data_IF_741268224918
#
_entry.id   IF_741268224918
#
_cell.length_a   1.000
_cell.length_b   1.000
_cell.length_c   1.000
_cell.angle_alpha   90.00
_cell.angle_beta   90.00
_cell.angle_gamma   90.00
#
_symmetry.space_group_name_H-M   'P 1'
#
loop_
_entity.id
_entity.type
_entity.pdbx_description
1 polymer ?
#
# COMPACT_ATOMS: atom_id res chain seq x y z
N UNK A 1 12.97 -15.17 17.94
CA UNK A 1 12.62 -14.17 18.00
C UNK A 1 12.18 -13.37 17.14
N UNK A 2 11.08 -12.50 17.27
CA UNK A 2 10.17 -11.82 16.63
C UNK A 2 11.23 -10.33 16.76
N UNK A 3 11.35 -9.60 15.65
CA UNK A 3 12.01 -8.52 14.88
C UNK A 3 13.21 -8.79 14.67
N UNK A 4 13.73 -10.22 14.36
CA UNK A 4 15.11 -10.50 13.84
C UNK A 4 15.12 -11.19 12.55
N UNK A 5 15.25 -10.57 11.35
CA UNK A 5 15.05 -10.64 10.33
C UNK A 5 16.54 -11.30 9.82
N UNK A 6 17.35 -11.79 8.64
CA UNK A 6 18.25 -12.37 7.98
C UNK A 6 19.55 -11.10 8.37
N UNK A 7 19.05 -9.91 8.10
CA UNK A 7 19.99 -8.68 8.31
C UNK A 7 20.18 -8.35 9.39
N UNK A 8 19.49 -8.44 10.66
CA UNK A 8 19.60 -8.54 12.16
C UNK A 8 20.37 -9.98 12.35
N UNK A 9 20.14 -11.17 12.09
CA UNK A 9 20.79 -11.95 12.49
C UNK A 9 22.01 -12.23 12.29
N UNK A 10 22.45 -11.91 10.58
CA UNK A 10 24.15 -11.02 10.79
C UNK A 10 24.20 -10.39 11.07
N UNK A 11 23.49 -9.21 11.46
CA UNK A 11 24.53 -8.01 12.75
C UNK A 11 24.93 -8.85 14.02
N UNK A 12 24.04 -9.35 14.34
CA UNK A 12 24.28 -10.54 16.07
C UNK A 12 25.57 -11.36 15.84
N UNK A 13 25.21 -11.72 14.45
CA UNK A 13 26.56 -13.13 14.23
C UNK A 13 27.65 -12.51 14.51
N UNK A 14 28.28 -11.63 13.54
CA UNK A 14 29.32 -10.82 13.66
C UNK A 14 29.82 -10.19 14.94
N UNK A 15 28.96 -10.65 15.73
CA UNK A 15 29.68 -10.03 17.22
C UNK A 15 29.15 -11.30 18.09
N UNK A 16 29.31 -12.62 17.80
CA UNK A 16 28.98 -13.84 18.47
C UNK A 16 27.69 -14.32 18.83
N UNK A 17 26.66 -13.22 18.88
CA UNK A 17 25.23 -13.29 19.01
C UNK A 17 24.72 -14.24 18.19
N UNK A 18 24.50 -15.47 18.65
CA UNK A 18 23.90 -16.42 17.33
C UNK A 18 22.54 -17.32 17.96
N UNK A 19 22.22 -17.31 19.14
CA UNK A 19 21.01 -17.93 19.86
C UNK A 19 20.45 -17.11 21.20
N UNK A 20 19.49 -16.83 21.63
CA UNK A 20 18.81 -16.06 22.35
C UNK A 20 19.33 -16.36 23.76
N UNK A 21 19.77 -16.98 24.05
CA UNK A 21 20.77 -17.35 25.36
C UNK A 21 22.09 -16.16 25.59
N UNK A 22 23.06 -16.22 23.86
CA UNK A 22 23.74 -14.88 24.31
C UNK A 22 23.41 -13.66 24.11
N UNK A 23 22.60 -13.31 23.64
CA UNK A 23 21.75 -12.50 23.20
C UNK A 23 21.24 -12.04 24.31
N UNK A 24 20.73 -12.58 25.67
CA UNK A 24 19.99 -12.94 27.07
C UNK A 24 20.99 -12.04 27.88
N UNK A 25 22.70 -12.45 27.89
CA UNK A 25 24.10 -12.66 28.44
C UNK A 25 24.58 -11.03 27.52
N UNK A 26 24.26 -10.64 26.32
CA UNK A 26 24.51 -9.18 25.94
C UNK A 26 24.52 -8.11 26.59
N UNK A 27 25.44 -7.37 27.02
CA UNK A 27 25.36 -6.12 27.67
C UNK A 27 24.46 -5.15 26.77
N UNK A 28 23.35 -4.32 27.10
CA UNK A 28 22.23 -3.99 26.62
C UNK A 28 22.84 -2.52 25.87
N UNK A 29 23.86 -1.74 26.63
CA UNK A 29 24.46 -0.60 26.12
C UNK A 29 24.78 -0.99 24.75
N UNK A 30 25.60 -2.41 24.88
CA UNK A 30 26.32 -2.80 23.03
C UNK A 30 25.21 -3.40 22.18
N UNK A 31 24.30 -4.18 22.68
CA UNK A 31 23.06 -3.98 21.63
C UNK A 31 22.57 -2.95 20.84
N UNK A 32 22.01 -1.93 21.71
CA UNK A 32 21.72 -0.50 21.39
C UNK A 32 22.64 0.08 20.54
N UNK A 33 24.57 -0.30 20.68
CA UNK A 33 25.25 0.51 19.95
C UNK A 33 25.17 -0.15 18.44
N UNK A 34 24.75 -1.65 18.25
CA UNK A 34 25.18 -2.14 17.01
C UNK A 34 23.45 -2.14 16.26
N UNK A 35 22.60 -2.33 17.02
CA UNK A 35 21.41 -2.80 16.47
C UNK A 35 20.50 -0.67 16.41
N UNK A 36 20.88 -0.17 17.24
CA UNK A 36 20.37 1.16 17.15
C UNK A 36 19.27 0.92 18.69
N UNK A 37 19.32 2.39 19.59
CA UNK A 37 19.13 2.18 21.17
C UNK A 37 17.51 1.36 21.01
N UNK A 38 16.67 1.76 19.75
CA UNK A 38 15.38 1.13 20.19
C UNK A 38 15.20 -0.60 19.82
N UNK A 39 15.70 -0.70 18.97
CA UNK A 39 16.25 -2.26 18.28
C UNK A 39 16.60 -3.12 19.73
N UNK A 40 17.54 -2.49 19.67
CA UNK A 40 18.95 -3.50 21.08
C UNK A 40 18.09 -3.28 22.46
N UNK A 41 17.50 -2.76 22.90
CA UNK A 41 16.59 -2.55 23.87
C UNK A 41 15.52 -3.39 23.99
N UNK A 42 14.60 -3.83 22.54
CA UNK A 42 13.63 -4.33 22.66
C UNK A 42 13.95 -5.84 22.75
N UNK A 43 15.10 -6.27 22.10
CA UNK A 43 15.47 -7.65 21.66
C UNK A 43 16.15 -8.14 22.68
N UNK A 44 16.96 -7.37 23.20
CA UNK A 44 17.64 -7.71 25.08
C UNK A 44 16.04 -8.11 25.92
N UNK A 45 14.88 -7.38 26.08
CA UNK A 45 13.80 -7.50 27.24
C UNK A 45 13.13 -8.38 26.72
N UNK A 46 12.50 -8.59 24.90
CA UNK A 46 12.19 -10.41 24.39
C UNK A 46 13.17 -11.56 24.56
N UNK A 47 14.53 -11.23 24.56
CA UNK A 47 15.24 -12.76 25.41
C UNK A 47 15.30 -13.01 26.82
N UNK A 48 14.59 -11.75 27.59
CA UNK A 48 14.23 -11.99 29.35
C UNK A 48 12.72 -12.28 28.91
N UNK A 49 12.01 -13.00 27.98
CA UNK A 49 10.84 -13.18 27.85
C UNK A 49 10.14 -11.58 28.61
N UNK A 50 10.72 -10.83 28.35
CA UNK A 50 9.76 -9.12 28.81
C UNK A 50 9.08 -8.76 27.34
N UNK A 51 7.82 -9.30 27.16
CA UNK A 51 7.27 -8.45 26.17
C UNK A 51 6.20 -7.55 26.41
N UNK A 52 6.37 -6.30 26.46
CA UNK A 52 4.95 -4.83 26.93
C UNK A 52 3.46 -5.31 26.04
N UNK A 53 4.33 -5.94 24.95
CA UNK A 53 2.68 -5.40 23.81
C UNK A 53 1.69 -6.19 24.44
N UNK A 54 0.57 -5.56 24.19
CA UNK A 54 -0.80 -6.06 24.36
C UNK A 54 -1.45 -6.76 23.14
N UNK A 55 -2.29 -7.79 23.35
CA UNK A 55 -3.24 -8.43 22.53
C UNK A 55 -3.88 -7.34 22.01
N UNK A 56 -3.59 -6.72 20.74
CA UNK A 56 -4.87 -5.70 20.21
C UNK A 56 -5.43 -6.43 19.09
N UNK A 57 -7.20 -6.63 19.57
CA UNK A 57 -7.97 -7.34 18.68
C UNK A 57 -8.38 -7.13 17.83
N UNK A 58 -8.22 -5.65 17.72
CA UNK A 58 -8.82 -4.33 16.32
C UNK A 58 -7.54 -3.16 16.27
N UNK A 59 -7.25 -3.26 14.75
CA UNK A 59 -6.26 -2.43 15.21
C UNK A 59 -6.89 -1.31 13.65
N UNK A 60 -6.48 -0.66 14.37
CA UNK A 60 -6.94 0.94 13.47
C UNK A 60 -5.83 0.78 12.18
N UNK A 61 -7.06 0.67 10.86
CA UNK A 61 -5.60 0.76 9.56
C UNK A 61 -5.30 2.29 9.41
N UNK A 62 -4.17 2.08 9.40
CA UNK A 62 -2.91 3.57 9.26
C UNK A 62 -3.37 4.13 7.69
N UNK A 63 -3.07 3.07 6.60
CA UNK A 63 -2.99 2.91 5.66
C UNK A 63 -4.21 2.04 4.47
N UNK A 64 -4.63 2.24 3.22
CA UNK A 64 -5.37 1.62 2.34
C UNK A 64 -4.19 1.64 1.36
N UNK A 65 -3.63 0.94 0.43
CA UNK A 65 -2.99 0.58 -0.55
C UNK A 65 -3.14 -0.70 -1.10
N UNK A 66 -2.94 -1.06 -2.53
CA UNK A 66 -2.85 -1.74 -3.91
C UNK A 66 -1.65 -1.43 -4.47
N UNK A 67 -0.94 -3.12 -4.48
CA UNK A 67 0.48 -2.52 -6.21
C UNK A 67 0.55 -4.30 -6.35
N UNK A 68 0.82 -3.84 -7.59
CA UNK A 68 1.07 -4.89 -8.80
C UNK A 68 2.39 -5.08 -9.07
N UNK A 69 2.88 -6.38 -8.62
CA UNK A 69 4.41 -6.89 -9.11
C UNK A 69 3.90 -7.44 -10.56
N UNK A 70 4.73 -6.82 -11.80
CA UNK A 70 4.80 -7.54 -13.05
C UNK A 70 5.78 -8.61 -13.02
N UNK A 71 5.03 -10.08 -13.67
CA UNK A 71 6.39 -10.73 -14.18
C UNK A 71 6.94 -10.37 -15.01
N UNK A 72 6.96 -9.57 -16.41
CA UNK A 72 7.38 -8.99 -17.32
C UNK A 72 7.12 -7.55 -16.86
N UNK A 73 8.80 -6.64 -16.71
CA UNK A 73 8.83 -5.45 -16.83
C UNK A 73 7.72 -4.64 -17.88
N UNK A 74 6.97 -3.25 -17.52
CA UNK A 74 6.08 -2.61 -18.23
C UNK A 74 6.89 -1.62 -18.33
N UNK A 75 7.26 -1.22 -20.17
CA UNK A 75 7.56 -0.22 -20.31
C UNK A 75 6.82 0.65 -21.02
N UNK A 76 5.44 0.55 -21.01
CA UNK A 76 3.95 0.78 -21.89
C UNK A 76 3.86 1.83 -20.68
N UNK A 77 3.60 3.14 -21.10
CA UNK A 77 3.41 3.95 -19.89
C UNK A 77 1.99 4.29 -19.99
N UNK A 78 1.27 4.00 -20.84
CA UNK A 78 -0.87 3.98 -21.05
C UNK A 78 -0.74 2.77 -20.28
N UNK A 79 -0.27 1.38 -20.12
CA UNK A 79 -0.68 0.17 -19.61
C UNK A 79 -0.18 0.56 -18.13
N UNK A 80 0.68 1.06 -17.84
CA UNK A 80 1.40 1.61 -16.07
C UNK A 80 -0.01 2.35 -15.89
N UNK A 81 -0.48 3.35 -16.76
CA UNK A 81 -1.28 4.49 -15.99
C UNK A 81 -3.30 3.82 -15.78
N UNK A 82 -3.34 2.98 -16.83
CA UNK A 82 -4.41 1.96 -16.50
C UNK A 82 -4.36 1.08 -15.07
N UNK A 83 -3.15 0.21 -15.05
CA UNK A 83 -3.22 -0.13 -13.53
C UNK A 83 -3.36 0.72 -13.10
N UNK A 84 -2.27 1.97 -12.48
CA UNK A 84 -2.37 2.51 -10.99
C UNK A 84 -3.86 3.52 -11.40
N UNK A 85 -4.66 3.40 -12.21
CA UNK A 85 -6.40 4.05 -12.30
C UNK A 85 -6.86 3.08 -11.50
N UNK A 86 -6.63 1.47 -12.03
CA UNK A 86 -7.35 0.69 -11.27
C UNK A 86 -7.12 0.16 -10.18
N UNK A 87 -5.48 0.92 -9.39
CA UNK A 87 -5.34 0.67 -8.14
C UNK A 87 -6.13 1.70 -7.26
N UNK A 88 -6.26 2.91 -7.96
CA UNK A 88 -6.87 4.12 -7.38
C UNK A 88 -8.27 3.82 -6.87
N UNK A 89 -9.27 3.23 -8.25
CA UNK A 89 -10.65 2.78 -7.89
C UNK A 89 -10.49 1.98 -6.55
N UNK A 90 -9.73 1.18 -6.38
CA UNK A 90 -9.85 0.03 -5.44
C UNK A 90 -9.34 0.58 -4.08
N UNK A 91 -8.70 1.63 -3.80
CA UNK A 91 -8.17 1.88 -3.05
C UNK A 91 -9.34 3.09 -1.71
N UNK A 92 -9.67 4.00 -3.08
CA UNK A 92 -11.39 4.46 -3.38
C UNK A 92 -12.34 3.97 -2.46
N UNK A 93 -12.73 2.27 -3.10
CA UNK A 93 -13.55 2.04 -2.74
C UNK A 93 -13.81 1.42 -1.29
N UNK A 94 -12.00 0.74 -0.72
CA UNK A 94 -11.70 0.11 0.79
C UNK A 94 -11.89 1.29 1.39
N UNK A 95 -11.71 2.54 1.01
CA UNK A 95 -12.02 3.52 1.99
C UNK A 95 -13.77 4.21 2.22
N UNK A 96 -14.46 3.90 1.30
CA UNK A 96 -15.85 4.46 0.82
C UNK A 96 -16.66 3.02 1.83
N UNK A 97 -15.58 1.90 2.02
CA UNK A 97 -16.37 0.75 2.98
C UNK A 97 -16.20 0.55 4.57
N UNK A 98 -15.21 1.15 4.01
CA UNK A 98 -15.08 1.54 5.86
C UNK A 98 -14.89 2.83 6.53
N UNK A 99 -16.16 3.42 5.63
CA UNK A 99 -16.37 5.00 5.92
C UNK A 99 -15.03 5.95 6.47
N UNK A 100 -14.10 6.06 5.68
CA UNK A 100 -12.57 6.68 5.84
C UNK A 100 -12.95 7.40 4.42
N UNK A 101 -11.62 8.71 5.13
CA UNK A 101 -11.30 9.57 3.57
C UNK A 101 -9.87 9.62 4.26
N UNK A 102 -8.81 9.45 3.23
CA UNK A 102 -7.66 10.28 3.20
C UNK A 102 -6.81 11.36 3.16
N UNK A 103 -5.92 11.78 3.33
CA UNK A 103 -5.46 12.75 3.32
C UNK A 103 -3.97 12.93 2.61
N UNK A 104 -3.17 11.94 2.36
CA UNK A 104 -2.04 11.79 1.48
C UNK A 104 -1.98 10.78 0.37
N UNK A 105 -1.69 10.90 -0.50
CA UNK A 105 -1.90 10.24 -1.86
C UNK A 105 -0.66 9.86 -2.40
N UNK A 106 0.22 8.39 -2.27
CA UNK A 106 1.41 7.77 -2.24
C UNK A 106 1.62 6.70 -3.65
N UNK A 107 2.25 7.23 -4.67
CA UNK A 107 2.38 6.49 -5.54
C UNK A 107 4.22 6.14 -5.12
N UNK A 108 3.88 4.21 -5.19
CA UNK A 108 5.32 3.74 -5.16
C UNK A 108 5.46 3.03 -6.85
N UNK A 109 6.64 3.33 -7.12
CA UNK A 109 7.07 2.49 -8.37
C UNK A 109 8.48 1.72 -8.34
N UNK A 110 8.78 0.84 -8.67
CA UNK A 110 9.85 0.12 -8.39
C UNK A 110 10.43 -0.05 -10.66
N UNK A 111 11.85 -0.11 -10.37
CA UNK A 111 12.54 -0.13 -11.84
C UNK A 111 12.91 -2.21 -12.03
N UNK A 112 12.94 -2.30 -13.38
CA UNK A 112 13.72 -3.44 -13.50
C UNK A 112 15.34 -3.76 -12.75
N UNK A 113 15.86 -2.74 -12.03
CA UNK A 113 17.15 -2.68 -11.14
C UNK A 113 16.48 -2.73 -9.83
N UNK A 114 15.26 -2.96 -9.50
CA UNK A 114 14.83 -2.84 -8.20
C UNK A 114 14.92 -1.72 -7.36
N UNK A 115 15.33 -0.71 -7.88
CA UNK A 115 15.30 0.72 -7.31
C UNK A 115 13.78 0.91 -7.18
N UNK A 116 13.45 1.41 -5.67
CA UNK A 116 12.23 1.91 -5.78
C UNK A 116 12.12 3.10 -5.72
N UNK A 117 11.25 4.34 -6.17
CA UNK A 117 10.70 5.57 -5.86
C UNK A 117 9.54 5.47 -5.26
N UNK A 118 9.37 6.19 -4.10
CA UNK A 118 8.06 6.80 -3.95
C UNK A 118 8.10 8.41 -3.81
N UNK A 119 6.47 8.46 -4.23
CA UNK A 119 6.05 10.22 -4.37
C UNK A 119 4.76 9.95 -3.26
N UNK A 120 4.81 11.16 -2.91
CA UNK A 120 3.60 11.81 -2.07
C UNK A 120 2.93 12.88 -2.33
N UNK A 121 1.33 13.29 -2.00
CA UNK A 121 1.29 14.86 -2.12
C UNK A 121 -0.08 13.99 -0.87
N UNK A 122 0.15 15.54 0.00
CA UNK A 122 -0.94 15.60 0.62
C UNK A 122 -2.38 16.68 -0.20
N UNK A 123 -3.32 16.13 0.52
CA UNK A 123 -4.81 16.89 -0.58
C UNK A 123 -4.92 18.19 0.86
N UNK A 124 -5.50 19.19 0.47
CA UNK A 124 -6.54 20.14 0.90
C UNK A 124 -7.93 19.69 1.73
N UNK A 125 -8.26 18.96 1.37
CA UNK A 125 -9.00 18.34 1.62
C UNK A 125 -9.24 17.32 1.91
N UNK A 126 -9.70 16.18 2.96
CA UNK A 126 -9.93 14.76 2.84
C UNK A 126 -10.63 14.19 2.10
N UNK A 127 -10.38 13.10 1.12
CA UNK A 127 -11.73 12.66 0.11
C UNK A 127 -11.68 10.89 -0.11
N UNK A 128 -12.79 10.61 -0.52
CA UNK A 128 -12.97 8.82 -0.44
C UNK A 128 -12.84 8.73 -1.87
N UNK A 129 -12.83 9.83 -2.74
CA UNK A 129 -13.14 9.69 -4.38
C UNK A 129 -12.46 9.13 -5.41
N UNK A 130 -12.57 8.44 -6.19
CA UNK A 130 -11.42 7.98 -6.40
C UNK A 130 -10.79 9.17 -7.73
N UNK A 131 -11.65 9.73 -8.35
CA UNK A 131 -11.25 11.35 -9.60
C UNK A 131 -10.26 12.01 -8.25
N UNK A 132 -10.52 12.06 -7.41
CA UNK A 132 -9.80 13.44 -6.47
C UNK A 132 -8.30 12.56 -5.70
N UNK A 133 -8.30 11.46 -5.82
CA UNK A 133 -7.18 10.37 -5.77
C UNK A 133 -6.49 10.59 -7.02
N UNK A 134 -6.57 10.28 -8.00
CA UNK A 134 -7.06 9.96 -9.56
C UNK A 134 -5.69 11.30 -10.14
N UNK A 135 -6.18 12.72 -10.26
CA UNK A 135 -5.72 13.20 -10.26
C UNK A 135 -4.20 13.66 -9.41
N UNK A 136 -4.19 13.64 -8.29
CA UNK A 136 -2.91 13.69 -7.79
C UNK A 136 -1.97 12.21 -8.15
N UNK A 137 -2.13 11.07 -8.04
CA UNK A 137 -1.57 9.91 -8.82
C UNK A 137 -1.30 10.41 -10.27
N UNK A 138 -2.36 10.59 -11.44
CA UNK A 138 -1.67 10.88 -12.61
C UNK A 138 -0.71 12.18 -12.71
N UNK A 139 -0.61 12.98 -11.99
CA UNK A 139 0.34 14.37 -11.63
C UNK A 139 1.62 13.28 -11.08
N UNK A 140 1.68 12.67 -10.24
CA UNK A 140 2.76 12.68 -9.54
C UNK A 140 3.38 11.20 -10.61
N UNK A 141 2.81 10.11 -11.29
CA UNK A 141 3.32 8.98 -12.29
C UNK A 141 3.47 10.07 -13.48
N UNK A 142 2.98 11.42 -13.85
CA UNK A 142 3.77 11.78 -14.99
C UNK A 142 4.83 12.77 -14.44
N UNK A 143 5.56 13.12 -13.37
CA UNK A 143 6.75 13.18 -13.23
C UNK A 143 7.82 12.43 -12.95
N UNK A 144 7.39 10.71 -12.97
CA UNK A 144 8.30 10.45 -12.49
C UNK A 144 8.64 9.67 -14.05
N UNK A 145 9.87 9.99 -14.51
CA UNK A 145 10.39 9.06 -16.01
C UNK A 145 10.22 7.51 -15.53
N UNK A 146 10.63 6.98 -16.84
CA UNK A 146 10.29 5.69 -16.97
C UNK A 146 11.33 5.22 -16.49
N UNK A 147 11.72 4.01 -16.07
CA UNK A 147 12.89 3.34 -15.20
C UNK A 147 13.60 2.46 -16.47
N UNK A 148 14.90 2.73 -16.81
CA UNK A 148 15.43 1.87 -18.03
C UNK A 148 15.06 0.16 -17.66
N UNK A 149 14.46 -0.26 -18.56
CA UNK A 149 13.90 -1.72 -18.63
C UNK A 149 12.60 -1.80 -18.17
N UNK A 150 11.63 -0.63 -17.82
CA UNK A 150 10.08 -0.68 -17.39
C UNK A 150 10.24 -0.51 -16.00
N UNK A 151 8.62 -0.74 -15.66
CA UNK A 151 8.53 -0.87 -14.50
C UNK A 151 8.37 -2.28 -14.10
N UNK A 152 8.55 -2.96 -12.79
CA UNK A 152 8.56 -4.15 -12.05
C UNK A 152 7.71 -4.24 -11.21
N UNK A 153 6.89 -2.66 -10.61
CA UNK A 153 5.94 -2.96 -9.56
C UNK A 153 5.70 -1.01 -9.66
N UNK A 154 3.83 -1.37 -9.47
CA UNK A 154 3.23 -0.27 -9.60
C UNK A 154 2.79 -0.22 -8.01
N UNK A 155 2.48 0.75 -7.56
CA UNK A 155 1.51 0.90 -6.25
C UNK A 155 0.77 2.49 -6.33
N UNK A 156 -0.45 2.25 -5.60
CA UNK A 156 -0.80 3.25 -5.50
C UNK A 156 -1.25 3.23 -3.59
N UNK A 157 -0.93 4.07 -2.89
CA UNK A 157 -1.21 3.83 -1.57
C UNK A 157 -1.68 5.28 -0.48
N UNK A 158 -3.28 5.34 0.47
CA UNK A 158 -3.67 6.08 0.97
C UNK A 158 -3.51 6.54 2.31
N UNK A 159 -3.12 7.29 2.92
CA UNK A 159 -2.65 7.51 3.97
C UNK A 159 -3.26 9.18 5.07
N UNK A 160 -3.20 8.87 6.21
CA UNK A 160 -3.91 10.16 7.11
C UNK A 160 -5.07 9.90 7.16
N UNK A 161 -5.49 8.50 7.26
CA UNK A 161 -7.10 7.90 7.19
C UNK A 161 -7.91 8.74 8.11
N UNK A 162 -8.86 9.40 8.17
CA UNK A 162 -10.02 9.93 8.85
C UNK A 162 -11.31 9.72 9.25
N UNK A 163 -11.83 9.40 10.19
CA UNK A 163 -13.30 9.04 10.54
C UNK A 163 -14.15 10.47 10.26
N UNK A 164 -15.74 10.25 9.81
CA UNK A 164 -16.35 11.75 9.76
C UNK A 164 -16.75 12.02 11.19
N UNK A 165 -16.42 11.72 12.22
CA UNK A 165 -16.64 11.51 13.70
C UNK A 165 -14.83 12.64 14.37
N UNK A 166 -13.91 12.28 13.40
CA UNK A 166 -12.48 13.28 13.63
C UNK A 166 -12.80 14.72 13.66
N UNK A 167 -13.61 15.14 13.46
CA UNK A 167 -14.10 16.58 13.78
C UNK A 167 -13.45 17.29 12.32
N UNK A 168 -13.57 16.64 11.15
CA UNK A 168 -12.91 17.22 9.51
C UNK A 168 -14.30 18.08 9.25
N UNK A 169 -13.83 19.17 9.41
CA UNK A 169 -14.78 20.51 9.15
C UNK A 169 -14.47 20.16 7.74
N UNK A 170 -16.07 19.75 7.26
CA UNK A 170 -16.34 19.54 5.86
C UNK A 170 -17.01 20.87 4.77
N UNK A 171 -16.32 21.06 4.17
CA UNK A 171 -16.55 22.51 3.30
C UNK A 171 -18.19 22.59 3.40
N UNK A 172 -18.62 23.68 3.81
CA UNK A 172 -20.30 23.37 3.67
C UNK A 172 -20.79 23.34 2.39
N UNK A 173 -19.80 23.48 1.07
CA UNK A 173 -20.01 23.25 -0.20
C UNK A 173 -19.56 21.75 -0.95
N UNK A 174 -19.72 21.18 0.39
CA UNK A 174 -19.08 19.93 -0.47
C UNK A 174 -20.49 19.40 -0.81
N UNK A 175 -20.55 19.15 -2.29
CA UNK A 175 -21.61 18.64 -2.77
C UNK A 175 -21.73 16.97 -2.87
N UNK A 176 -22.85 16.96 -1.85
CA UNK A 176 -22.88 15.22 -1.67
C UNK A 176 -23.33 14.58 -2.42
N UNK A 177 -23.74 15.08 -3.40
CA UNK A 177 -23.85 14.44 -5.43
C UNK A 177 -22.72 14.10 -5.93
N UNK A 178 -21.31 15.09 -5.28
CA UNK A 178 -20.05 14.34 -6.13
C UNK A 178 -19.87 13.36 -5.74
N UNK A 179 -20.21 12.44 -4.88
CA UNK A 179 -19.69 10.78 -4.88
C UNK A 179 -21.02 9.93 -4.72
N UNK A 180 -22.22 10.39 -5.52
CA UNK A 180 -23.11 9.37 -5.86
C UNK A 180 -23.05 8.10 -7.05
N UNK A 181 -22.41 8.86 -7.62
CA UNK A 181 -21.60 7.48 -9.12
C UNK A 181 -20.70 6.89 -8.55
N UNK A 182 -19.94 7.09 -7.73
CA UNK A 182 -18.95 6.25 -7.20
C UNK A 182 -19.78 5.42 -6.55
N UNK A 183 -20.49 6.04 -5.09
CA UNK A 183 -21.23 4.67 -4.25
C UNK A 183 -22.25 3.75 -4.78
N UNK A 184 -23.19 4.36 -5.89
CA UNK A 184 -23.79 3.74 -6.96
C UNK A 184 -22.89 2.59 -7.80
N UNK A 185 -21.73 2.91 -8.10
CA UNK A 185 -21.18 1.52 -8.38
C UNK A 185 -20.68 1.09 -7.66
N UNK A 186 -20.42 1.02 -6.13
CA UNK A 186 -19.89 0.44 -5.10
C UNK A 186 -21.02 -0.78 -4.63
N UNK A 187 -22.37 -0.06 -4.98
CA UNK A 187 -23.41 -1.35 -4.82
C UNK A 187 -23.38 -1.88 -6.00
N UNK A 188 -23.47 -1.35 -7.27
CA UNK A 188 -23.54 -2.48 -8.32
C UNK A 188 -21.93 -4.02 -7.70
N UNK A 189 -21.11 -3.17 -7.76
CA UNK A 189 -20.03 -4.17 -7.51
C UNK A 189 -20.05 -5.17 -6.20
N UNK A 190 -20.73 -4.87 -5.39
CA UNK A 190 -20.96 -5.49 -4.00
C UNK A 190 -21.98 -6.54 -4.55
N UNK A 191 -23.35 -6.46 -5.08
CA UNK A 191 -24.18 -7.22 -5.88
C UNK A 191 -23.84 -8.16 -6.69
N UNK A 192 -23.18 -7.99 -7.78
CA UNK A 192 -22.33 -8.18 -9.30
C UNK A 192 -20.72 -8.79 -9.14
N UNK A 193 -20.39 -8.52 -8.19
CA UNK A 193 -18.99 -8.64 -8.23
C UNK A 193 -18.27 -7.01 -8.55
N UNK A 194 -17.03 -7.58 -8.38
CA UNK A 194 -16.03 -6.54 -9.10
C UNK A 194 -16.04 -6.41 -10.23
N UNK A 195 -16.39 -7.32 -11.11
CA UNK A 195 -16.05 -7.25 -12.67
C UNK A 195 -17.31 -6.56 -13.14
N UNK A 196 -18.56 -6.49 -12.82
CA UNK A 196 -19.48 -5.63 -13.09
C UNK A 196 -19.93 -4.31 -13.68
N UNK A 197 -18.89 -3.83 -13.37
CA UNK A 197 -18.43 -2.49 -13.71
C UNK A 197 -17.68 -1.59 -13.45
N UNK A 198 -16.60 -1.11 -14.40
CA UNK A 198 -15.27 -0.75 -14.36
C UNK A 198 -15.66 0.63 -15.13
N UNK A 199 -14.60 1.22 -14.66
CA UNK A 199 -14.44 2.98 -15.93
C UNK A 199 -14.11 2.42 -17.03
N UNK A 200 -14.88 3.28 -18.04
CA UNK A 200 -14.84 2.95 -19.57
C UNK A 200 -12.88 2.86 -20.05
N UNK A 201 -12.38 3.72 -19.67
CA UNK A 201 -10.80 3.48 -19.59
C UNK A 201 -9.83 2.49 -19.33
N UNK A 202 -10.57 1.97 -18.53
CA UNK A 202 -9.99 0.27 -17.80
C UNK A 202 -10.75 -0.90 -18.86
N UNK A 203 -11.65 -0.43 -19.62
CA UNK A 203 -12.26 -1.68 -20.70
C UNK A 203 -11.55 -2.06 -21.52
N UNK A 204 -11.14 -3.19 -21.93
CA UNK A 204 -10.31 -3.57 -22.72
C UNK A 204 -10.75 -3.27 -23.98
N UNK A 205 -10.38 -2.21 -25.09
CA UNK A 205 -10.46 -2.68 -26.40
C UNK A 205 -10.02 -4.24 -27.12
N UNK A 206 -11.19 -4.50 -27.86
CA UNK A 206 -11.05 -6.04 -28.05
C UNK A 206 -9.64 -5.90 -29.34
N UNK A 207 -8.75 -6.25 -28.98
CA UNK A 207 -7.78 -6.36 -29.64
C UNK A 207 -6.34 -7.03 -29.49
N UNK A 208 -6.03 -8.25 -29.00
CA UNK A 208 -5.36 -9.17 -28.57
C UNK A 208 -5.84 -10.25 -27.64
N UNK A 209 -6.69 -11.59 -28.04
CA UNK A 209 -6.62 -12.60 -27.74
C UNK A 209 -5.93 -13.15 -26.92
N UNK A 210 -6.43 -13.89 -25.67
CA UNK A 210 -5.53 -15.08 -25.34
C UNK A 210 -6.91 -15.85 -24.87
N UNK A 211 -6.90 -16.75 -25.78
CA UNK A 211 -7.80 -17.75 -25.51
C UNK A 211 -7.86 -18.45 -24.06
N UNK A 212 -8.64 -18.59 -23.16
CA UNK A 212 -8.49 -19.57 -21.81
C UNK A 212 -8.85 -20.82 -22.55
N UNK A 213 -7.55 -21.82 -21.98
CA UNK A 213 -7.97 -23.30 -22.24
C UNK A 213 -9.11 -23.49 -21.79
N UNK A 214 -10.45 -24.13 -22.92
CA UNK A 214 -11.21 -24.88 -22.28
C UNK A 214 -10.90 -26.07 -21.69
N UNK A 215 -11.23 -26.03 -20.61
CA UNK A 215 -11.15 -27.00 -19.87
C UNK A 215 -12.03 -28.60 -20.64
N UNK A 216 -11.61 -29.36 -20.91
CA UNK A 216 -11.98 -31.02 -21.44
C UNK A 216 -12.16 -31.64 -20.31
N UNK A 217 -13.99 -31.72 -20.50
CA UNK A 217 -14.57 -33.14 -19.44
C UNK A 217 -14.32 -34.26 -20.21
N UNK A 218 -13.69 -34.99 -19.32
CA UNK A 218 -13.14 -36.58 -19.87
C UNK A 218 -13.65 -37.45 -18.46
#
# INVERSE_FOLDING_TARGET
LWGVGARTQEVLARWGINDVRTLADADPRHLEKILGRAAGRHLHELSHGVDPRRVEPVREEKSVGTETTFFDTVADREHARRVLLDQTHQCAARLRAGDLRCRVVILKARGADFTTVTRSRTLAVPTDLARDIWEIVAALFSALPTPAGGFRLLGVRVEGLLRPDDGVQLLLDEDSRRGAPERAADAVRRRWGNGALAPASLLRGEGGGTRRPRGGAG
#
